data_IF_054793617574
#
_entry.id   IF_054793617574
#
_cell.length_a   1.000
_cell.length_b   1.000
_cell.length_c   1.000
_cell.angle_alpha   90.00
_cell.angle_beta   90.00
_cell.angle_gamma   90.00
#
_symmetry.space_group_name_H-M   'P 1'
#
loop_
_entity.id
_entity.type
_entity.pdbx_description
1 polymer ?
#
# COMPACT_ATOMS: atom_id res chain seq x y z
N UNK A 1 -2.91 -27.22 -30.76
CA UNK A 1 -1.78 -27.96 -30.80
C UNK A 1 -0.86 -28.71 -29.81
N UNK A 2 -0.59 -29.57 -29.92
CA UNK A 2 0.20 -30.87 -28.66
C UNK A 2 1.70 -30.04 -28.17
N UNK A 3 1.84 -29.37 -28.65
CA UNK A 3 3.20 -28.63 -28.23
C UNK A 3 3.29 -28.04 -27.00
N UNK A 4 2.01 -26.99 -27.14
CA UNK A 4 1.61 -26.27 -25.86
C UNK A 4 0.88 -26.78 -24.46
N UNK A 5 0.24 -27.51 -24.89
CA UNK A 5 0.09 -28.40 -23.62
C UNK A 5 1.02 -28.93 -23.17
N UNK A 6 1.73 -29.74 -23.49
CA UNK A 6 3.08 -30.50 -23.43
C UNK A 6 3.72 -29.23 -22.10
N UNK A 7 4.52 -28.08 -22.95
CA UNK A 7 4.68 -27.28 -22.48
C UNK A 7 4.08 -26.84 -20.94
N UNK A 8 2.86 -26.55 -21.08
CA UNK A 8 1.93 -26.41 -20.01
C UNK A 8 2.21 -27.12 -18.27
N UNK A 9 2.57 -28.40 -19.05
CA UNK A 9 1.98 -29.82 -18.49
C UNK A 9 3.43 -29.94 -17.15
N UNK A 10 4.45 -29.47 -18.61
CA UNK A 10 6.09 -29.68 -17.76
C UNK A 10 6.03 -28.32 -17.25
N UNK A 11 5.18 -27.10 -16.75
CA UNK A 11 5.29 -26.27 -15.63
C UNK A 11 5.28 -24.80 -16.73
N UNK A 12 5.61 -25.07 -17.58
CA UNK A 12 5.81 -23.51 -18.81
C UNK A 12 4.86 -22.63 -17.71
N UNK A 13 5.69 -21.61 -17.87
CA UNK A 13 5.32 -20.21 -17.21
C UNK A 13 5.35 -18.83 -17.95
N UNK A 14 4.78 -17.97 -18.02
CA UNK A 14 5.45 -16.62 -19.01
C UNK A 14 6.38 -15.77 -18.21
N UNK A 15 7.39 -15.10 -18.89
CA UNK A 15 7.75 -14.34 -18.29
C UNK A 15 7.28 -13.32 -17.74
N UNK A 16 7.91 -12.48 -16.69
CA UNK A 16 7.93 -10.90 -15.93
C UNK A 16 7.21 -10.07 -17.00
N UNK A 17 6.02 -9.55 -16.86
CA UNK A 17 5.94 -8.64 -18.01
C UNK A 17 7.02 -7.08 -17.34
N UNK A 18 7.29 -6.41 -17.95
CA UNK A 18 7.89 -5.18 -18.13
C UNK A 18 7.59 -4.52 -17.09
N UNK A 19 6.08 -3.86 -16.99
CA UNK A 19 6.33 -3.20 -15.44
C UNK A 19 5.56 -3.96 -14.58
N UNK A 20 5.56 -5.55 -14.28
CA UNK A 20 5.36 -5.96 -13.14
C UNK A 20 6.46 -5.45 -11.96
N UNK A 21 6.32 -5.71 -10.84
CA UNK A 21 7.04 -5.23 -9.62
C UNK A 21 7.37 -7.05 -9.49
N UNK A 22 8.48 -7.67 -8.92
CA UNK A 22 8.55 -8.52 -7.74
C UNK A 22 7.59 -9.44 -7.29
N UNK A 23 6.72 -8.34 -6.28
CA UNK A 23 6.10 -9.57 -5.65
C UNK A 23 4.92 -9.41 -6.60
N UNK A 24 4.29 -9.00 -7.69
CA UNK A 24 3.51 -8.96 -8.28
C UNK A 24 3.39 -10.03 -9.75
N UNK A 25 4.51 -10.25 -9.56
CA UNK A 25 5.16 -11.54 -10.40
C UNK A 25 5.26 -13.03 -10.14
N UNK A 26 5.46 -12.53 -8.68
CA UNK A 26 5.72 -13.69 -7.62
C UNK A 26 4.03 -14.14 -7.49
N UNK A 27 3.07 -13.34 -7.41
CA UNK A 27 1.42 -13.64 -7.09
C UNK A 27 0.97 -14.34 -8.24
N UNK A 28 1.38 -13.84 -9.76
CA UNK A 28 1.26 -14.57 -10.65
C UNK A 28 1.45 -15.75 -11.07
N UNK A 29 2.65 -16.25 -10.50
CA UNK A 29 3.41 -17.50 -10.64
C UNK A 29 2.71 -18.55 -9.61
N UNK A 30 1.93 -18.16 -8.53
CA UNK A 30 1.37 -18.83 -7.69
C UNK A 30 0.11 -19.23 -8.49
N UNK A 31 -0.63 -18.34 -8.87
CA UNK A 31 -1.90 -18.54 -9.68
C UNK A 31 -1.78 -19.42 -10.84
N UNK A 32 -0.72 -19.70 -11.12
CA UNK A 32 -0.20 -20.30 -12.57
C UNK A 32 0.33 -21.75 -11.67
N UNK A 33 0.32 -21.93 -10.31
CA UNK A 33 0.70 -23.45 -9.94
C UNK A 33 -0.05 -24.79 -11.15
N UNK A 34 0.66 -25.62 -11.00
CA UNK A 34 0.00 -26.93 -11.44
C UNK A 34 -0.79 -27.17 -10.69
N UNK A 35 -0.79 -27.52 -9.70
CA UNK A 35 -1.97 -28.31 -8.72
C UNK A 35 -2.52 -26.74 -8.20
N UNK A 36 -4.27 -27.24 -8.28
CA UNK A 36 -4.57 -26.23 -8.30
C UNK A 36 -5.10 -26.07 -6.81
N UNK A 37 -4.53 -26.78 -5.94
CA UNK A 37 -4.78 -26.97 -4.59
C UNK A 37 -3.83 -25.73 -4.27
N UNK A 38 -3.01 -26.05 -4.58
CA UNK A 38 -1.89 -24.76 -4.43
C UNK A 38 -1.53 -23.03 -4.99
N UNK A 39 -2.87 -22.89 -5.86
CA UNK A 39 -3.14 -21.47 -6.19
C UNK A 39 -3.98 -20.74 -4.89
N UNK A 40 -3.68 -19.22 -4.61
CA UNK A 40 -4.36 -18.47 -3.64
C UNK A 40 -5.79 -18.18 -4.47
N UNK A 41 -6.49 -18.30 -2.78
CA UNK A 41 -8.03 -17.73 -2.94
C UNK A 41 -8.10 -16.81 -3.62
N UNK A 42 -9.03 -16.24 -3.92
CA UNK A 42 -9.57 -14.63 -4.42
C UNK A 42 -9.61 -13.97 -3.25
N UNK A 43 -9.77 -14.12 -2.03
CA UNK A 43 -9.87 -13.61 -0.82
C UNK A 43 -7.98 -12.84 -0.50
N UNK A 44 -6.92 -14.12 -0.77
CA UNK A 44 -5.91 -13.62 -0.56
C UNK A 44 -5.18 -12.78 -1.32
N UNK A 45 -5.73 -12.54 -3.02
CA UNK A 45 -5.30 -11.94 -3.93
C UNK A 45 -5.81 -10.85 -3.72
N UNK A 46 -6.86 -10.84 -3.39
CA UNK A 46 -7.68 -9.38 -2.98
C UNK A 46 -6.69 -8.62 -2.18
N UNK A 47 -6.70 -9.16 -0.64
CA UNK A 47 -6.07 -8.75 0.44
C UNK A 47 -4.42 -8.55 -0.17
N UNK A 48 -3.70 -9.23 -1.09
CA UNK A 48 -2.72 -9.22 -1.53
C UNK A 48 -2.47 -7.60 -2.79
N UNK A 49 -3.07 -7.67 -3.22
CA UNK A 49 -3.59 -6.42 -3.87
C UNK A 49 -3.89 -5.03 -3.48
N UNK A 50 -5.02 -4.82 -2.08
CA UNK A 50 -4.66 -3.89 -1.05
C UNK A 50 -3.61 -3.47 -0.63
N UNK A 51 -2.58 -4.60 -0.06
CA UNK A 51 -1.58 -3.83 0.52
C UNK A 51 -0.57 -3.46 -0.38
N UNK A 52 -0.29 -4.10 -1.67
CA UNK A 52 0.52 -2.96 -2.45
C UNK A 52 -0.10 -2.01 -3.20
N UNK A 53 -1.03 -1.68 -2.99
CA UNK A 53 -1.78 -0.17 -3.35
C UNK A 53 -1.72 0.91 -2.10
N UNK A 54 -1.94 0.09 -0.71
CA UNK A 54 -1.67 0.95 0.09
C UNK A 54 -0.21 1.13 0.42
N UNK A 55 0.47 0.60 0.63
CA UNK A 55 2.14 0.72 0.27
C UNK A 55 2.57 1.72 -0.49
N UNK A 56 2.01 1.89 -1.71
CA UNK A 56 2.11 2.87 -2.54
C UNK A 56 1.34 3.97 -2.67
N UNK A 57 0.94 4.56 -1.52
CA UNK A 57 0.46 5.57 -1.16
C UNK A 57 1.06 5.95 -0.21
N UNK A 58 1.00 5.28 0.64
CA UNK A 58 1.84 5.74 2.11
C UNK A 58 3.13 6.19 1.28
N UNK A 59 4.03 5.61 0.58
CA UNK A 59 5.05 5.97 -0.32
C UNK A 59 5.40 7.33 -0.79
N UNK A 60 4.19 7.42 -1.60
CA UNK A 60 3.76 8.93 -2.25
C UNK A 60 3.11 10.10 -1.49
N UNK A 61 2.74 10.03 -0.04
CA UNK A 61 2.05 10.67 0.89
C UNK A 61 3.74 11.22 1.83
N UNK A 62 4.86 9.89 2.23
CA UNK A 62 5.77 10.52 2.68
C UNK A 62 7.10 11.68 1.83
N UNK A 63 7.10 11.00 0.65
CA UNK A 63 7.96 11.79 0.01
C UNK A 63 7.29 13.34 -0.45
N UNK A 64 6.12 13.65 -0.19
CA UNK A 64 5.47 15.11 0.25
C UNK A 64 6.06 15.45 0.89
N UNK A 65 5.99 14.95 2.50
CA UNK A 65 5.97 15.92 4.11
C UNK A 65 7.34 16.02 3.71
N UNK A 66 8.05 15.50 3.37
CA UNK A 66 9.87 15.78 3.46
C UNK A 66 10.42 16.92 2.05
N UNK A 67 9.50 16.89 1.49
CA UNK A 67 9.74 18.01 0.34
C UNK A 67 9.16 19.57 0.76
N UNK A 68 8.44 19.14 1.72
CA UNK A 68 8.06 20.10 2.55
C UNK A 68 8.33 20.66 3.44
N UNK A 69 9.37 20.27 4.12
CA UNK A 69 10.18 20.16 5.43
C UNK A 69 11.25 21.75 5.21
N UNK A 70 11.61 21.36 4.05
CA UNK A 70 12.58 22.13 3.73
C UNK A 70 12.21 23.88 3.49
N UNK A 71 10.95 24.67 2.94
CA UNK A 71 10.84 25.65 3.12
C UNK A 71 10.30 26.52 4.15
N UNK A 72 9.68 26.23 4.99
CA UNK A 72 8.81 27.02 5.54
C UNK A 72 10.11 27.05 7.17
N UNK A 73 10.87 27.36 7.20
CA UNK A 73 12.28 27.44 8.27
C UNK A 73 11.14 29.02 9.32
N UNK A 74 10.14 29.44 10.13
CA UNK A 74 10.03 30.18 10.88
C UNK A 74 10.40 29.67 12.01
N UNK A 75 11.21 29.26 12.74
CA UNK A 75 10.99 28.80 13.99
C UNK A 75 11.23 29.47 14.90
N UNK A 76 11.22 30.68 15.00
CA UNK A 76 10.89 32.19 15.80
C UNK A 76 9.83 32.50 16.53
N UNK A 77 8.80 31.97 15.72
CA UNK A 77 7.10 32.27 16.11
C UNK A 77 6.68 31.19 16.58
N UNK A 78 7.21 30.00 17.01
CA UNK A 78 6.84 28.66 17.61
C UNK A 78 7.03 28.44 18.79
N UNK A 79 8.14 29.72 19.30
CA UNK A 79 8.68 29.79 21.12
C UNK A 79 7.94 30.72 21.87
N UNK A 80 6.77 31.81 20.77
CA UNK A 80 5.78 32.50 21.47
C UNK A 80 4.51 32.06 21.92
N UNK A 81 4.14 31.31 20.91
CA UNK A 81 2.54 30.53 20.95
C UNK A 81 2.74 29.47 22.16
N UNK A 82 3.86 28.83 22.28
CA UNK A 82 3.81 27.62 23.66
C UNK A 82 3.39 28.52 25.18
N UNK A 83 4.30 30.10 24.95
CA UNK A 83 4.02 30.88 26.09
C UNK A 83 2.25 31.32 26.50
N UNK A 84 1.90 31.04 25.08
CA UNK A 84 0.05 31.49 24.99
C UNK A 84 -1.04 30.60 25.38
N UNK A 85 -0.70 29.37 25.50
CA UNK A 85 -1.46 28.34 25.10
C UNK A 85 -2.03 27.64 26.65
N UNK A 86 -1.21 28.20 27.70
CA UNK A 86 -1.70 27.88 29.11
C UNK A 86 -2.86 28.74 29.48
N UNK A 87 -3.63 29.39 28.95
CA UNK A 87 -4.84 29.87 29.33
C UNK A 87 -6.44 29.75 28.43
N UNK A 88 -6.22 28.48 27.68
CA UNK A 88 -7.42 28.00 27.47
C UNK A 88 -7.96 26.56 27.52
N UNK A 89 -7.42 26.15 28.99
CA UNK A 89 -8.45 25.47 29.14
C UNK A 89 -10.24 25.76 29.06
N UNK A 90 -10.79 25.61 28.27
CA UNK A 90 -12.31 25.30 28.00
C UNK A 90 -12.97 24.90 26.89
N UNK A 91 -13.52 23.83 26.70
CA UNK A 91 -14.71 23.28 25.92
C UNK A 91 -14.41 23.48 24.45
N UNK A 92 -14.40 21.76 23.74
CA UNK A 92 -15.32 21.44 23.38
C UNK A 92 -14.80 20.47 22.25
N UNK A 93 -15.67 18.92 23.20
CA UNK A 93 -15.26 17.45 22.54
C UNK A 93 -16.10 17.16 21.63
N UNK A 94 -15.60 17.21 19.73
CA UNK A 94 -16.48 16.61 18.67
C UNK A 94 -15.41 15.68 18.06
N UNK A 95 -15.57 14.20 17.99
CA UNK A 95 -14.90 13.29 17.70
C UNK A 95 -15.49 12.88 15.99
N UNK A 96 -14.68 13.36 14.98
CA UNK A 96 -15.25 12.93 14.21
C UNK A 96 -15.00 11.62 13.62
N UNK A 97 -15.79 10.64 13.47
CA UNK A 97 -15.50 9.38 13.57
C UNK A 97 -15.87 8.96 12.19
N UNK A 98 -15.08 8.92 11.21
CA UNK A 98 -14.27 8.39 9.90
C UNK A 98 -13.84 7.31 9.75
N UNK A 99 -13.85 6.22 10.72
CA UNK A 99 -13.59 4.78 10.44
C UNK A 99 -14.43 3.82 10.73
N UNK A 100 -15.36 3.55 10.59
CA UNK A 100 -16.27 2.48 10.50
C UNK A 100 -17.13 2.92 9.07
N UNK A 101 -16.22 1.48 8.40
CA UNK A 101 -16.98 0.43 7.57
C UNK A 101 -15.82 0.07 6.51
N UNK A 102 -15.30 -1.02 6.49
CA UNK A 102 -14.55 -2.16 6.04
C UNK A 102 -13.86 -3.48 6.43
N UNK A 103 -14.57 -4.35 7.13
CA UNK A 103 -13.83 -5.56 6.96
C UNK A 103 -15.11 -6.47 6.92
#
# INVERSE_FOLDING_TARGET
DHTFYSMIERGFKMECPYYANESVYEIMCKCWALDPSSRPSFSKLVSFMCDQLTDREEKLYHNMLDQTSSDYQNTAAVLDISVLTKQSENKTQSANNYCQNSC
#
